data_IF_099944526887
#
_entry.id   IF_099944526887
#
_cell.length_a   1.000
_cell.length_b   1.000
_cell.length_c   1.000
_cell.angle_alpha   90.00
_cell.angle_beta   90.00
_cell.angle_gamma   90.00
#
_symmetry.space_group_name_H-M   'P 1'
#
loop_
_entity.id
_entity.type
_entity.pdbx_description
1 polymer ?
#
# COMPACT_ATOMS: atom_id res chain seq x y z
N UNK A 1 -7.19 17.41 9.28
CA UNK A 1 -6.24 16.06 9.38
C UNK A 1 -5.25 15.79 8.15
N UNK A 2 -3.84 15.76 8.29
CA UNK A 2 -2.76 15.88 7.49
C UNK A 2 -2.27 14.84 6.50
N UNK A 3 -2.93 13.82 6.94
CA UNK A 3 -2.92 12.39 6.07
C UNK A 3 -1.74 11.83 6.53
N UNK A 4 -1.00 12.35 7.01
CA UNK A 4 0.07 11.61 8.12
C UNK A 4 0.11 9.81 8.85
N UNK A 5 -1.30 10.07 9.37
CA UNK A 5 -1.54 8.90 10.45
C UNK A 5 -1.29 7.21 9.73
N UNK A 6 -1.46 7.46 8.34
CA UNK A 6 -1.84 6.04 8.00
C UNK A 6 0.04 5.56 7.67
N UNK A 7 0.52 6.40 6.53
CA UNK A 7 2.27 6.52 6.68
C UNK A 7 2.91 6.23 7.87
N UNK A 8 2.68 6.61 9.09
CA UNK A 8 2.79 6.61 10.11
C UNK A 8 3.33 4.61 11.21
N UNK A 9 1.76 4.81 10.56
CA UNK A 9 1.54 3.05 11.47
C UNK A 9 2.24 2.32 10.59
N UNK A 10 2.15 2.48 8.87
CA UNK A 10 2.84 1.37 8.26
C UNK A 10 4.63 1.61 8.76
N UNK A 11 5.12 3.02 8.84
CA UNK A 11 6.70 2.67 8.59
C UNK A 11 6.79 2.35 10.50
N UNK A 12 5.92 2.15 11.14
CA UNK A 12 6.52 1.53 12.77
C UNK A 12 5.85 0.08 12.51
N UNK A 13 5.18 -0.73 11.63
CA UNK A 13 4.80 -1.60 11.12
C UNK A 13 3.65 -2.38 12.51
N UNK A 14 2.87 -1.06 12.64
CA UNK A 14 1.58 -0.94 13.37
C UNK A 14 0.21 -0.81 12.95
N UNK A 15 0.56 -0.63 11.95
CA UNK A 15 -0.87 -0.62 10.78
C UNK A 15 -1.74 -1.84 10.99
N UNK A 16 -1.27 -3.22 10.77
CA UNK A 16 -1.83 -4.69 10.55
C UNK A 16 -2.75 -4.35 12.31
N UNK A 17 -2.40 -4.38 13.02
CA UNK A 17 -2.87 -4.33 14.28
C UNK A 17 -4.09 -3.45 15.17
N UNK A 18 -3.51 -1.79 13.98
CA UNK A 18 -4.30 -0.74 14.13
C UNK A 18 -5.59 -0.71 12.92
N UNK A 19 -5.61 -1.45 11.87
CA UNK A 19 -6.66 -1.80 10.79
C UNK A 19 -7.87 -2.70 10.92
N UNK A 20 -7.16 -3.89 12.01
CA UNK A 20 -7.63 -4.92 12.36
C UNK A 20 -9.21 -5.19 12.09
N UNK A 21 -9.78 -4.34 12.50
CA UNK A 21 -11.34 -3.75 13.07
C UNK A 21 -11.71 -3.31 12.06
N UNK A 22 -11.06 -2.46 10.96
CA UNK A 22 -11.83 -1.01 10.05
C UNK A 22 -11.49 -1.54 8.62
N UNK A 23 -11.31 -3.16 8.29
CA UNK A 23 -11.37 -3.72 6.79
C UNK A 23 -10.34 -4.91 6.86
N UNK A 24 -10.06 -5.53 5.72
CA UNK A 24 -9.29 -6.16 4.99
C UNK A 24 -7.76 -5.56 4.84
N UNK A 25 -7.10 -5.15 6.05
CA UNK A 25 -5.76 -5.02 5.88
C UNK A 25 -5.23 -5.78 5.79
N UNK A 26 -3.93 -5.79 4.61
CA UNK A 26 -3.25 -6.90 4.84
C UNK A 26 -1.78 -6.58 4.56
N UNK A 27 -1.10 -7.08 5.99
CA UNK A 27 0.25 -6.71 5.75
C UNK A 27 1.06 -7.11 4.42
N UNK A 28 2.49 -6.33 3.88
CA UNK A 28 2.88 -6.57 2.20
C UNK A 28 2.08 -6.40 1.42
N UNK A 29 0.77 -6.29 1.50
CA UNK A 29 0.09 -5.69 0.16
C UNK A 29 -1.00 -4.09 0.61
N UNK A 30 -1.56 -3.96 1.58
CA UNK A 30 -2.07 -3.02 1.72
C UNK A 30 -1.07 -1.62 3.04
N UNK A 31 0.15 -2.24 2.93
CA UNK A 31 1.32 -1.58 2.91
C UNK A 31 1.50 0.01 2.23
N UNK A 32 1.33 -0.42 0.30
CA UNK A 32 1.42 -0.09 -0.61
C UNK A 32 0.38 0.24 -1.57
N UNK A 33 0.10 1.66 -2.42
CA UNK A 33 -0.43 1.81 -3.16
C UNK A 33 -0.39 1.36 -4.23
N UNK A 34 -1.87 0.22 -5.12
CA UNK A 34 -0.85 -0.19 -6.14
C UNK A 34 -0.76 0.45 -7.34
N UNK A 35 0.33 0.41 -8.11
CA UNK A 35 0.70 1.30 -9.29
C UNK A 35 -0.15 1.02 -10.76
N UNK A 36 -0.96 2.11 -11.18
CA UNK A 36 -1.96 2.38 -11.76
C UNK A 36 -1.54 1.44 -12.69
N UNK A 37 -2.27 0.82 -13.76
CA UNK A 37 -2.00 -0.24 -14.65
C UNK A 37 -1.26 0.22 -16.04
N UNK A 38 -2.28 2.15 -16.20
CA UNK A 38 -1.81 2.41 -17.17
C UNK A 38 -0.30 2.93 -17.46
N UNK A 39 0.18 3.14 -16.22
CA UNK A 39 2.01 3.53 -15.95
C UNK A 39 2.47 2.30 -16.69
N UNK A 40 2.33 1.04 -16.07
CA UNK A 40 3.12 -0.07 -16.54
C UNK A 40 2.77 -0.62 -17.93
N UNK A 41 1.64 -0.36 -18.93
CA UNK A 41 0.98 -0.64 -19.92
C UNK A 41 1.86 0.25 -20.88
N UNK A 42 2.44 1.20 -20.22
CA UNK A 42 2.87 2.92 -21.01
C UNK A 42 4.53 2.73 -21.01
N UNK A 43 4.60 1.87 -19.86
CA UNK A 43 6.41 1.95 -19.71
C UNK A 43 6.62 0.26 -20.44
N UNK A 44 5.99 -0.01 -21.09
CA UNK A 44 6.30 -1.84 -22.18
C UNK A 44 6.45 -2.52 -21.17
N UNK A 45 6.13 -2.81 -19.23
CA UNK A 45 6.51 -3.84 -19.23
C UNK A 45 7.77 -3.55 -17.79
N UNK A 46 8.37 -2.25 -17.76
CA UNK A 46 9.31 -2.01 -17.53
C UNK A 46 9.25 -1.93 -16.14
N UNK A 47 8.26 -1.27 -15.93
CA UNK A 47 7.43 -0.97 -14.43
C UNK A 47 6.88 -2.30 -14.29
N UNK A 48 6.85 -2.80 -13.12
CA UNK A 48 6.02 -3.86 -12.57
C UNK A 48 5.58 -3.80 -11.36
N UNK A 49 4.57 -4.61 -11.27
CA UNK A 49 3.47 -4.50 -9.89
C UNK A 49 4.28 -4.38 -8.40
N UNK A 50 3.95 -3.93 -7.47
CA UNK A 50 4.17 -4.22 -6.01
C UNK A 50 4.17 -5.39 -5.95
N UNK A 51 5.38 -6.17 -5.25
CA UNK A 51 5.31 -7.29 -4.79
C UNK A 51 3.78 -7.89 -3.66
N UNK A 52 3.64 -8.98 -3.80
CA UNK A 52 2.88 -9.75 -2.68
C UNK A 52 3.54 -10.35 -1.56
#
# INVERSE_FOLDING_TARGET
MEGHRFWDMVRTGKAAAAFAGKGTFRAGVSDLLPIPQAEIDASGGVITQNPL
#
